data_IF_319324270352
#
_entry.id   IF_319324270352
#
_cell.length_a   1.000
_cell.length_b   1.000
_cell.length_c   1.000
_cell.angle_alpha   90.00
_cell.angle_beta   90.00
_cell.angle_gamma   90.00
#
_symmetry.space_group_name_H-M   'P 1'
#
loop_
_entity.id
_entity.type
_entity.pdbx_description
1 polymer ?
#
# COMPACT_ATOMS: atom_id res chain seq x y z
N UNK A 1 -0.28 -10.01 23.01
CA UNK A 1 0.83 -10.33 22.11
C UNK A 1 1.08 -9.07 21.07
N UNK A 2 2.40 -9.16 20.42
CA UNK A 2 2.47 -8.07 19.93
C UNK A 2 1.78 -7.94 18.35
N UNK A 3 2.19 -6.33 17.72
CA UNK A 3 1.57 -6.19 16.89
C UNK A 3 2.81 -6.63 15.38
N UNK A 4 1.77 -7.04 14.28
CA UNK A 4 2.29 -7.06 13.05
C UNK A 4 2.36 -6.28 11.89
N UNK A 5 3.34 -6.23 11.11
CA UNK A 5 3.31 -5.24 10.21
C UNK A 5 3.13 -5.93 9.16
N UNK A 6 2.38 -5.15 8.23
CA UNK A 6 2.52 -6.39 6.73
C UNK A 6 2.71 -4.49 5.48
N UNK A 7 3.75 -5.28 5.16
CA UNK A 7 4.11 -4.17 3.74
C UNK A 7 4.37 -4.71 2.42
N UNK A 8 4.44 -4.08 1.50
CA UNK A 8 4.63 -4.74 -0.12
C UNK A 8 6.31 -4.31 0.08
N UNK A 9 6.86 -4.99 -0.47
CA UNK A 9 8.42 -5.11 -0.94
C UNK A 9 8.67 -4.18 -2.14
N UNK A 10 7.67 -4.31 -3.06
CA UNK A 10 8.29 -3.46 -4.41
C UNK A 10 7.38 -2.40 -4.89
N UNK A 11 6.86 -1.85 -5.18
CA UNK A 11 6.42 -0.78 -6.10
C UNK A 11 4.96 -0.66 -5.97
N UNK A 12 4.29 -1.67 -5.12
CA UNK A 12 2.82 -1.75 -4.98
C UNK A 12 2.04 -2.77 -6.03
N UNK A 13 0.27 -3.41 -5.98
CA UNK A 13 -0.17 -4.14 -6.27
C UNK A 13 0.89 -5.98 -6.11
N UNK A 14 1.26 -5.73 -4.91
CA UNK A 14 1.96 -6.95 -4.70
C UNK A 14 1.02 -7.92 -4.42
N UNK A 15 -0.57 -8.10 -4.15
CA UNK A 15 -1.56 -8.94 -3.76
C UNK A 15 -1.33 -8.99 -2.19
N UNK A 16 -0.81 -7.40 -1.33
CA UNK A 16 -1.51 -7.42 -0.31
C UNK A 16 -2.75 -7.95 0.54
N UNK A 17 -3.92 -7.16 -0.33
CA UNK A 17 -5.01 -7.64 -0.03
C UNK A 17 -5.51 -8.90 0.68
N UNK A 18 -5.03 -10.04 -0.44
CA UNK A 18 -4.91 -11.85 0.06
C UNK A 18 -3.96 -12.05 0.97
N UNK A 19 -3.28 -11.33 1.31
CA UNK A 19 -2.24 -11.48 2.81
C UNK A 19 -3.09 -11.28 3.88
N UNK A 20 -3.63 -9.94 3.90
CA UNK A 20 -4.35 -9.60 4.85
C UNK A 20 -6.08 -10.00 5.12
N UNK A 21 -6.54 -10.83 4.12
CA UNK A 21 -7.56 -11.76 4.23
C UNK A 21 -7.18 -12.93 4.37
N UNK A 22 -5.77 -13.90 4.16
CA UNK A 22 -5.42 -14.47 4.50
C UNK A 22 -5.36 -14.93 6.59
N UNK A 23 -4.88 -13.51 6.82
CA UNK A 23 -4.67 -12.94 8.24
C UNK A 23 -5.80 -12.93 8.84
N UNK A 24 -7.07 -12.05 8.63
CA UNK A 24 -7.78 -11.69 9.20
C UNK A 24 -8.78 -12.11 9.64
N UNK A 25 -8.76 -13.65 9.70
CA UNK A 25 -10.15 -14.03 10.71
C UNK A 25 -9.10 -14.26 11.99
N UNK A 26 -7.70 -14.03 12.16
CA UNK A 26 -7.04 -14.84 13.23
C UNK A 26 -6.41 -13.06 14.26
N UNK A 27 -6.58 -11.98 13.65
CA UNK A 27 -5.95 -10.93 14.07
C UNK A 27 -7.71 -10.16 14.64
N UNK A 28 -8.04 -9.77 15.98
CA UNK A 28 -8.61 -8.57 16.34
C UNK A 28 -8.70 -7.24 15.95
N UNK A 29 -7.60 -6.81 15.02
CA UNK A 29 -7.68 -5.29 14.97
C UNK A 29 -6.91 -5.19 13.29
N UNK A 30 -7.17 -4.56 12.01
CA UNK A 30 -6.65 -4.36 10.92
C UNK A 30 -6.16 -2.70 10.73
N UNK A 31 -5.43 -2.57 11.00
CA UNK A 31 -5.02 -0.61 11.03
C UNK A 31 -4.62 -0.45 9.50
N UNK A 32 -5.46 0.37 9.01
CA UNK A 32 -4.38 1.01 7.54
C UNK A 32 -3.31 2.29 8.52
N UNK A 33 -2.37 2.24 8.41
CA UNK A 33 -1.36 3.50 8.96
C UNK A 33 -0.91 4.53 8.16
N UNK A 34 -1.51 4.49 7.00
CA UNK A 34 -0.54 5.29 5.99
C UNK A 34 -1.47 5.57 4.16
N UNK A 35 -1.12 6.22 3.96
CA UNK A 35 -1.59 6.74 2.50
C UNK A 35 -3.03 7.40 2.99
N UNK A 36 -3.47 7.37 1.96
CA UNK A 36 -5.55 7.72 1.95
C UNK A 36 -6.11 6.55 1.29
N UNK A 37 -6.68 7.50 -0.07
CA UNK A 37 -7.99 6.73 -0.96
C UNK A 37 -7.20 6.32 -2.23
N UNK A 38 -5.77 6.51 -2.33
CA UNK A 38 -4.72 6.90 -3.10
C UNK A 38 -4.43 5.19 -3.79
N UNK A 39 -4.92 4.33 -2.79
CA UNK A 39 -4.73 2.92 -2.58
C UNK A 39 -5.55 1.81 -3.20
N UNK A 40 -5.91 1.10 -4.28
CA UNK A 40 -6.81 0.28 -4.30
C UNK A 40 -6.52 -1.78 -3.91
N UNK A 41 -7.33 -1.95 -2.50
CA UNK A 41 -6.96 -3.24 -2.57
C UNK A 41 -7.88 -4.14 -3.00
N UNK A 42 -8.44 -5.09 -3.71
CA UNK A 42 -9.04 -5.55 -4.21
C UNK A 42 -9.24 -7.15 -3.69
N UNK A 43 -9.97 -7.43 -2.34
CA UNK A 43 -10.40 -8.57 -1.75
C UNK A 43 -11.47 -9.63 -1.89
N UNK A 44 -11.29 -11.00 -2.08
CA UNK A 44 -12.27 -12.12 -3.31
C UNK A 44 -13.05 -12.64 -2.09
N UNK A 45 -13.87 -12.17 -1.71
CA UNK A 45 -14.48 -13.63 -0.13
C UNK A 45 -15.86 -14.12 -1.24
N UNK A 46 -15.55 -15.77 -1.09
CA UNK A 46 -17.33 -16.67 -1.81
C UNK A 46 -17.30 -15.89 -2.96
N UNK A 47 -16.00 -15.70 -3.34
CA UNK A 47 -15.89 -15.22 -5.42
C UNK A 47 -16.60 -13.88 -5.47
N UNK A 48 -16.84 -13.35 -4.98
CA UNK A 48 -17.36 -11.61 -5.06
C UNK A 48 -16.56 -10.99 -4.55
N UNK A 49 -15.84 -9.98 -5.44
CA UNK A 49 -15.00 -8.75 -5.53
C UNK A 49 -15.33 -7.55 -4.35
N UNK A 50 -14.29 -7.10 -3.58
CA UNK A 50 -14.36 -6.00 -2.71
C UNK A 50 -13.16 -5.21 -3.36
N UNK A 51 -13.52 -3.90 -4.10
CA UNK A 51 -12.14 -2.82 -4.35
C UNK A 51 -12.22 -1.78 -3.26
N UNK A 52 -11.46 -2.11 -2.32
CA UNK A 52 -11.39 -0.91 -0.95
C UNK A 52 -10.10 0.25 -1.28
N UNK A 53 -10.46 1.25 -1.26
CA UNK A 53 -9.64 2.12 -1.57
C UNK A 53 -9.39 2.78 -0.28
N UNK A 54 -10.18 3.38 0.92
CA UNK A 54 -9.30 4.14 2.22
C UNK A 54 -9.97 2.96 3.14
N UNK A 55 -10.95 2.40 2.87
CA UNK A 55 -11.03 1.14 4.49
C UNK A 55 -10.32 0.40 4.66
N UNK A 56 -9.85 -0.28 5.76
CA UNK A 56 -8.82 -1.48 5.76
C UNK A 56 -9.48 -2.57 5.53
N UNK A 57 -8.62 -3.52 5.06
CA UNK A 57 -8.88 -5.20 4.83
C UNK A 57 -9.90 -5.15 5.21
N UNK A 58 -9.45 -5.68 7.15
CA UNK A 58 -10.45 -5.87 8.22
C UNK A 58 -11.93 -5.75 7.79
N UNK A 59 -12.68 -5.01 7.35
CA UNK A 59 -14.06 -3.84 7.31
C UNK A 59 -15.02 -5.53 7.22
N UNK A 60 -13.86 -6.38 6.03
CA UNK A 60 -14.70 -7.43 5.62
C UNK A 60 -14.80 -8.90 6.38
N UNK A 61 -13.93 -8.78 8.09
CA UNK A 61 -13.92 -9.77 8.52
C UNK A 61 -15.02 -8.88 9.34
N UNK A 62 -16.09 -10.05 10.13
CA UNK A 62 -16.96 -9.57 10.96
C UNK A 62 -16.34 -9.61 12.39
N UNK A 63 -15.14 -10.32 12.89
CA UNK A 63 -14.96 -10.45 14.46
C UNK A 63 -13.56 -9.94 14.10
N UNK A 64 -13.12 -8.83 13.10
CA UNK A 64 -11.86 -7.77 13.48
C UNK A 64 -12.67 -6.36 13.76
N UNK A 65 -11.76 -5.69 14.30
CA UNK A 65 -12.31 -4.26 14.41
C UNK A 65 -11.13 -3.09 13.17
N UNK A 66 -11.43 -2.95 12.37
CA UNK A 66 -11.23 -2.33 11.35
C UNK A 66 -10.69 -0.75 11.81
N UNK A 67 -9.62 -0.31 11.75
CA UNK A 67 -8.97 1.05 11.69
C UNK A 67 -8.10 1.81 11.24
N UNK A 68 -8.64 2.72 11.08
CA UNK A 68 -7.94 3.86 10.26
C UNK A 68 -7.02 4.75 11.14
N UNK A 69 -5.91 4.77 10.96
CA UNK A 69 -4.84 5.10 11.80
C UNK A 69 -4.64 6.70 11.86
N UNK A 70 -3.56 7.80 12.46
CA UNK A 70 -3.42 8.88 12.67
C UNK A 70 -2.49 9.43 11.65
N UNK A 71 -1.85 8.76 10.83
CA UNK A 71 -0.96 8.09 9.24
C UNK A 71 -2.03 8.63 8.16
N UNK A 72 -2.78 8.40 8.52
CA UNK A 72 -3.71 8.10 6.81
C UNK A 72 -4.22 9.34 6.92
N UNK A 73 -4.47 9.69 5.41
CA UNK A 73 -5.37 11.56 5.09
C UNK A 73 -6.80 10.61 4.68
N UNK A 74 -8.07 11.23 5.22
CA UNK A 74 -8.84 10.94 5.00
C UNK A 74 -10.07 11.82 3.99
N UNK A 75 -10.15 11.15 2.93
CA UNK A 75 -11.33 12.09 2.48
C UNK A 75 -12.88 11.52 2.54
N UNK A 76 -13.45 12.61 3.13
CA UNK A 76 -14.94 12.12 4.01
C UNK A 76 -15.46 11.65 3.06
N UNK A 77 -15.90 11.78 1.54
CA UNK A 77 -16.74 11.93 0.60
C UNK A 77 -16.32 10.15 0.07
N UNK A 78 -15.28 10.11 0.18
CA UNK A 78 -15.12 8.41 -0.40
C UNK A 78 -15.12 7.59 1.02
N UNK A 79 -14.62 8.06 2.12
CA UNK A 79 -15.24 7.73 3.11
C UNK A 79 -16.68 6.79 3.56
N UNK A 80 -17.87 7.51 3.55
CA UNK A 80 -19.20 7.41 3.11
C UNK A 80 -19.71 6.93 2.42
N UNK A 81 -18.94 6.89 0.35
CA UNK A 81 -19.65 6.14 -0.58
C UNK A 81 -18.65 4.74 -0.18
N UNK A 82 -18.08 4.57 0.34
CA UNK A 82 -16.93 3.00 0.45
C UNK A 82 -18.34 2.69 1.53
N UNK A 83 -18.20 3.15 2.48
CA UNK A 83 -18.92 2.44 3.88
C UNK A 83 -20.47 2.09 3.23
N UNK A 84 -21.55 3.16 2.19
CA UNK A 84 -22.57 2.88 1.96
C UNK A 84 -22.63 1.71 1.02
N UNK A 85 -21.64 1.75 0.39
CA UNK A 85 -21.54 0.32 -0.63
C UNK A 85 -21.66 -1.00 -0.43
N UNK A 86 -20.75 -1.01 0.52
CA UNK A 86 -20.23 -1.99 1.82
C UNK A 86 -21.81 -1.95 2.74
N UNK A 87 -22.31 -1.75 3.13
CA UNK A 87 -23.52 -1.64 3.70
C UNK A 87 -24.41 -2.17 2.96
N UNK A 88 -24.50 -1.90 1.55
CA UNK A 88 -25.99 -1.99 0.93
C UNK A 88 -25.50 -3.40 0.23
N UNK A 89 -24.04 -4.36 0.54
CA UNK A 89 -23.72 -5.52 0.31
C UNK A 89 -23.48 -6.26 1.64
N UNK A 90 -24.51 -6.10 2.96
CA UNK A 90 -24.64 -6.61 3.97
C UNK A 90 -23.23 -6.96 4.87
N UNK A 91 -22.31 -6.05 4.81
CA UNK A 91 -21.38 -6.21 5.56
C UNK A 91 -22.19 -5.00 6.37
N UNK A 92 -21.31 -5.49 8.17
CA UNK A 92 -21.30 -4.64 9.05
C UNK A 92 -20.06 -4.03 9.24
N UNK A 93 -20.48 -2.27 9.04
CA UNK A 93 -19.41 -1.35 9.24
C UNK A 93 -19.30 -0.82 10.25
N UNK A 94 -20.38 -1.00 11.38
CA UNK A 94 -20.25 -0.34 12.95
C UNK A 94 -19.16 -0.70 13.76
N UNK A 95 -18.02 -1.33 13.84
CA UNK A 95 -17.12 -1.51 14.18
C UNK A 95 -15.55 -0.80 13.72
N UNK A 96 -15.97 0.07 12.64
CA UNK A 96 -14.93 1.03 12.35
C UNK A 96 -14.38 2.14 13.50
N UNK A 97 -13.37 2.57 13.28
CA UNK A 97 -12.68 3.17 14.36
C UNK A 97 -11.60 4.10 13.77
N UNK A 98 -12.14 5.53 13.88
CA UNK A 98 -10.82 6.63 13.19
C UNK A 98 -10.41 7.49 14.18
N UNK A 99 -8.66 7.41 13.50
CA UNK A 99 -8.32 8.32 14.75
C UNK A 99 -8.79 9.53 14.91
N UNK A 100 -8.89 10.40 15.59
CA UNK A 100 -9.05 11.88 15.96
C UNK A 100 -7.94 12.39 15.44
N UNK A 101 -7.09 12.40 15.38
CA UNK A 101 -5.62 12.69 14.62
C UNK A 101 -5.61 12.68 13.24
N UNK A 102 -6.03 11.74 12.87
CA UNK A 102 -6.08 11.76 11.28
C UNK A 102 -6.38 13.08 10.60
N UNK A 103 -6.09 13.53 9.51
CA UNK A 103 -5.92 14.38 8.56
C UNK A 103 -6.84 14.33 7.58
N UNK A 104 -7.70 15.64 7.49
CA UNK A 104 -8.49 15.68 6.54
C UNK A 104 -8.07 15.96 5.08
N UNK A 105 -8.70 15.36 3.87
CA UNK A 105 -8.55 15.82 2.70
C UNK A 105 -9.45 17.28 2.59
N UNK A 106 -9.53 17.97 2.70
CA UNK A 106 -10.28 19.34 2.30
C UNK A 106 -10.02 19.26 0.40
N UNK A 107 -11.40 20.29 0.25
CA UNK A 107 -11.84 20.20 -1.09
C UNK A 107 -10.68 21.44 -2.10
N UNK A 108 -9.65 22.29 -1.39
CA UNK A 108 -8.33 22.49 -1.84
C UNK A 108 -7.45 22.32 -2.27
N UNK A 109 -6.92 20.75 -1.44
CA UNK A 109 -6.12 19.88 -1.34
C UNK A 109 -6.57 19.50 -2.53
N UNK A 110 -7.66 18.98 -2.96
CA UNK A 110 -7.75 18.04 -4.57
C UNK A 110 -7.64 18.79 -5.61
N UNK A 111 -8.40 20.02 -5.34
CA UNK A 111 -7.71 21.22 -6.49
C UNK A 111 -6.42 21.51 -6.92
N UNK A 112 -5.39 21.71 -5.59
CA UNK A 112 -4.03 21.95 -5.70
C UNK A 112 -3.46 20.67 -6.27
N UNK A 113 -3.94 19.31 -6.34
CA UNK A 113 -3.57 18.12 -6.45
C UNK A 113 -3.29 18.04 -8.13
N UNK A 114 -4.44 18.40 -8.42
CA UNK A 114 -4.85 18.95 -10.03
C UNK A 114 -4.33 19.35 -10.91
N UNK A 115 -4.29 20.85 -10.08
CA UNK A 115 -3.82 22.32 -11.15
C UNK A 115 -2.32 22.25 -11.03
N UNK A 116 -1.79 21.23 -10.36
CA UNK A 116 0.30 21.37 -10.13
C UNK A 116 0.46 20.25 -11.03
N UNK A 117 -0.26 19.07 -11.27
CA UNK A 117 -0.25 18.03 -12.15
C UNK A 117 0.16 18.62 -13.57
N UNK A 118 -0.88 19.20 -13.93
CA UNK A 118 -1.19 20.26 -15.23
C UNK A 118 -0.62 21.36 -15.04
N UNK A 119 0.45 21.98 -14.67
CA UNK A 119 1.28 22.95 -14.74
C UNK A 119 2.64 22.46 -14.45
N UNK A 120 2.93 21.35 -14.26
CA UNK A 120 4.14 20.58 -14.30
C UNK A 120 4.23 19.94 -15.52
N UNK A 121 3.38 19.66 -16.43
CA UNK A 121 3.11 19.09 -17.62
C UNK A 121 3.63 17.50 -17.89
N UNK A 122 4.87 17.45 -18.83
CA UNK A 122 6.01 16.54 -18.92
C UNK A 122 7.14 16.34 -17.73
N UNK A 123 6.64 17.32 -16.80
CA UNK A 123 7.31 16.77 -15.59
C UNK A 123 6.61 16.39 -14.73
N UNK A 124 5.08 16.23 -14.97
CA UNK A 124 4.31 15.44 -13.97
C UNK A 124 4.99 14.59 -13.17
N UNK A 125 4.66 14.15 -12.15
CA UNK A 125 4.72 12.96 -11.02
C UNK A 125 3.80 11.25 -11.56
N UNK A 126 2.78 11.96 -12.21
CA UNK A 126 1.61 10.92 -12.29
C UNK A 126 0.89 10.45 -11.08
N UNK A 127 0.19 11.73 -10.11
CA UNK A 127 -0.41 11.18 -9.11
C UNK A 127 -1.86 11.29 -9.21
N UNK A 128 -2.04 10.82 -8.46
CA UNK A 128 -4.13 9.92 -8.43
C UNK A 128 -5.01 11.32 -8.67
N UNK A 129 -4.42 12.49 -8.40
CA UNK A 129 -5.28 13.67 -8.32
C UNK A 129 -6.31 13.69 -7.30
N UNK A 130 -5.91 12.79 -6.58
CA UNK A 130 -7.08 12.82 -5.20
C UNK A 130 -6.69 13.62 -4.09
N UNK A 131 -5.58 14.67 -3.52
CA UNK A 131 -5.25 15.46 -2.95
C UNK A 131 -4.19 14.97 -2.01
N UNK A 132 -3.95 13.99 -1.88
CA UNK A 132 -3.27 13.46 -1.21
C UNK A 132 -1.84 13.98 -0.69
N UNK A 133 -0.79 14.41 -1.69
CA UNK A 133 0.20 14.96 -1.45
C UNK A 133 0.06 16.51 -0.92
N UNK A 134 -1.04 17.22 -1.46
CA UNK A 134 -1.31 18.30 -0.66
C UNK A 134 -1.60 18.27 0.97
N UNK A 135 -2.21 17.42 1.17
CA UNK A 135 -2.68 16.84 2.45
C UNK A 135 -1.67 17.13 3.30
N UNK A 136 -0.76 15.97 3.22
CA UNK A 136 0.63 15.41 3.41
C UNK A 136 1.33 16.81 3.86
N UNK A 137 1.35 17.49 2.59
CA UNK A 137 2.20 19.07 2.79
C UNK A 137 1.76 19.92 3.63
N UNK A 138 0.84 20.11 3.84
CA UNK A 138 -0.23 21.19 5.28
C UNK A 138 -0.11 19.71 6.44
N UNK A 139 -0.14 18.77 6.29
CA UNK A 139 0.33 18.08 7.65
C UNK A 139 2.04 18.50 8.58
N UNK A 140 2.82 18.83 7.50
CA UNK A 140 4.12 18.83 7.74
C UNK A 140 4.00 20.36 8.01
N UNK A 141 3.61 21.18 6.97
CA UNK A 141 3.52 22.58 7.48
C UNK A 141 2.67 23.15 8.77
N UNK A 142 1.90 22.30 10.02
CA UNK A 142 1.30 22.38 10.53
C UNK A 142 0.17 23.10 10.17
N UNK A 143 -0.72 23.02 8.69
CA UNK A 143 -1.73 23.99 8.78
C UNK A 143 -2.71 22.89 8.27
N UNK A 144 -2.80 21.63 8.40
CA UNK A 144 -3.56 20.73 8.47
C UNK A 144 -4.57 20.73 9.29
N UNK A 145 -5.72 19.94 8.47
CA UNK A 145 -7.00 20.17 8.97
C UNK A 145 -7.19 18.29 9.83
N UNK A 146 -7.49 18.30 10.69
CA UNK A 146 -7.97 16.99 11.56
C UNK A 146 -8.99 16.91 11.77
N UNK A 147 -9.33 15.34 11.83
CA UNK A 147 -10.96 14.91 11.92
C UNK A 147 -11.46 15.55 13.37
N UNK A 148 -10.43 15.39 14.31
CA UNK A 148 -11.46 16.30 15.45
C UNK A 148 -11.46 17.80 15.69
N UNK A 149 -11.00 18.37 14.47
CA UNK A 149 -11.38 19.98 14.40
C UNK A 149 -13.22 20.01 13.48
N UNK A 150 -13.45 18.79 12.79
CA UNK A 150 -14.78 18.83 11.99
C UNK A 150 -15.94 18.99 13.65
N UNK A 151 -15.78 18.46 14.96
CA UNK A 151 -16.46 18.50 15.78
C UNK A 151 -16.32 19.83 16.46
N UNK A 152 -16.14 21.01 16.39
CA UNK A 152 -15.68 22.33 16.75
C UNK A 152 -16.07 23.15 15.76
N UNK A 153 -17.09 24.29 15.15
CA UNK A 153 -17.25 24.73 14.11
C UNK A 153 -16.05 26.18 13.80
N UNK A 154 -15.70 26.78 14.99
CA UNK A 154 -14.95 28.31 15.32
C UNK A 154 -13.55 27.25 15.12
N UNK A 155 -13.10 26.58 15.61
CA UNK A 155 -12.04 25.74 15.44
C UNK A 155 -11.87 25.40 13.57
N UNK A 156 -12.67 24.77 13.51
CA UNK A 156 -12.53 24.11 12.05
C UNK A 156 -12.40 25.40 10.76
N UNK A 157 -13.18 26.55 11.48
CA UNK A 157 -13.64 27.76 11.06
C UNK A 157 -12.27 28.64 11.02
N UNK A 158 -11.28 28.76 11.71
CA UNK A 158 -10.32 29.27 12.36
C UNK A 158 -9.23 28.74 11.03
N UNK A 159 -8.85 27.40 11.12
CA UNK A 159 -7.95 26.84 10.28
C UNK A 159 -8.33 26.51 8.99
N UNK A 160 -9.72 26.86 8.37
CA UNK A 160 -9.64 26.75 7.08
C UNK A 160 -9.15 28.10 6.45
N UNK A 161 -9.38 29.54 7.47
CA UNK A 161 -9.28 30.73 6.91
C UNK A 161 -7.85 30.88 6.94
N UNK A 162 -7.14 30.67 8.13
CA UNK A 162 -5.64 30.31 7.65
C UNK A 162 -5.07 29.15 6.72
N UNK A 163 -5.47 28.13 6.45
CA UNK A 163 -4.92 27.66 5.43
C UNK A 163 -5.47 28.25 4.03
N UNK A 164 -6.52 28.68 3.89
CA UNK A 164 -6.62 29.22 2.58
C UNK A 164 -5.78 30.88 2.36
N UNK A 165 -5.64 31.49 3.39
CA UNK A 165 -5.11 32.98 3.16
C UNK A 165 -3.89 32.35 2.58
N UNK A 166 -3.08 31.74 2.33
CA UNK A 166 -2.03 31.49 1.48
C UNK A 166 -2.45 30.66 0.14
N UNK A 167 -3.07 29.36 0.16
CA UNK A 167 -3.94 28.47 -0.80
C UNK A 167 -4.39 29.41 -2.19
N UNK A 168 -5.29 30.70 -1.82
CA UNK A 168 -6.06 30.77 -2.41
C UNK A 168 -4.77 32.11 -3.41
N UNK A 169 -3.79 32.88 -2.68
CA UNK A 169 -2.79 33.29 -3.46
C UNK A 169 -2.04 32.11 -4.58
N UNK A 170 -1.64 31.04 -3.78
CA UNK A 170 -1.41 30.07 -4.94
C UNK A 170 -2.50 29.59 -6.23
N UNK A 171 -3.45 29.36 -6.00
CA UNK A 171 -4.93 29.01 -6.73
C UNK A 171 -4.84 30.30 -7.79
N UNK A 172 -4.97 31.42 -7.15
CA UNK A 172 -5.46 32.32 -8.28
C UNK A 172 -3.94 32.89 -8.76
N UNK A 173 -3.31 33.14 -8.66
CA UNK A 173 -2.10 34.24 -8.91
C UNK A 173 -0.97 33.27 -9.69
N UNK A 174 -0.68 31.93 -9.23
CA UNK A 174 0.33 31.18 -9.79
C UNK A 174 0.17 30.24 -10.91
N UNK A 175 -1.61 29.55 -10.30
CA UNK A 175 -2.55 28.03 -11.21
C UNK A 175 -3.54 29.58 -12.16
N UNK A 176 -3.82 30.80 -12.29
CA UNK A 176 -5.14 30.77 -12.68
C UNK A 176 -6.31 30.30 -12.72
N UNK A 177 -6.51 29.38 -11.39
CA UNK A 177 -8.11 29.25 -11.54
C UNK A 177 -8.03 29.78 -10.21
N UNK A 178 -10.05 29.78 -9.81
CA UNK A 178 -10.64 29.96 -8.52
C UNK A 178 -10.15 29.57 -7.51
N UNK A 179 -10.12 30.34 -6.37
CA UNK A 179 -9.77 29.89 -5.34
C UNK A 179 -11.01 29.64 -4.58
N UNK A 180 -11.04 28.60 -3.33
CA UNK A 180 -12.05 28.32 -2.85
C UNK A 180 -12.35 29.54 -1.42
N UNK A 181 -13.57 28.99 -1.12
CA UNK A 181 -14.43 30.14 -0.20
C UNK A 181 -14.70 29.15 1.05
N UNK A 182 -14.00 30.17 2.45
CA UNK A 182 -13.98 29.40 3.48
C UNK A 182 -15.07 28.80 4.14
N UNK A 183 -16.45 29.23 3.69
CA UNK A 183 -17.75 29.15 4.09
C UNK A 183 -18.18 28.04 3.79
N UNK A 184 -18.23 27.63 2.25
CA UNK A 184 -18.28 26.50 1.73
C UNK A 184 -17.37 25.35 2.33
N UNK A 185 -16.03 25.42 2.23
CA UNK A 185 -15.41 24.59 2.71
C UNK A 185 -15.66 23.78 4.20
N UNK A 186 -16.17 24.75 5.29
CA UNK A 186 -16.24 24.52 6.43
C UNK A 186 -17.74 23.98 6.66
N UNK A 187 -18.76 23.97 5.55
CA UNK A 187 -20.02 23.66 5.71
C UNK A 187 -19.94 22.20 4.84
N UNK A 188 -18.81 21.86 3.26
CA UNK A 188 -18.87 20.37 3.29
C UNK A 188 -18.20 19.70 4.43
N UNK A 189 -17.21 20.14 4.97
CA UNK A 189 -16.62 19.22 6.14
C UNK A 189 -17.65 18.95 7.66
N UNK A 190 -18.30 20.17 7.68
CA UNK A 190 -18.98 20.16 8.50
C UNK A 190 -20.48 18.71 8.47
N UNK A 191 -20.53 19.11 7.09
CA UNK A 191 -21.69 18.29 6.73
C UNK A 191 -21.76 16.48 7.43
N UNK A 192 -20.61 16.21 7.25
CA UNK A 192 -19.96 14.68 7.63
C UNK A 192 -20.22 14.30 9.45
N UNK A 193 -19.97 15.28 9.90
CA UNK A 193 -19.80 15.55 11.80
C UNK A 193 -20.83 14.11 12.40
N UNK A 194 -22.05 14.66 12.30
CA UNK A 194 -22.71 13.76 13.01
C UNK A 194 -22.59 12.06 12.40
N UNK A 195 -22.26 11.81 11.30
CA UNK A 195 -22.39 10.33 10.88
C UNK A 195 -20.54 9.92 11.31
N UNK A 196 -19.79 11.36 11.25
CA UNK A 196 -18.44 10.78 11.93
C UNK A 196 -18.27 10.68 13.42
N UNK A 197 -19.24 11.51 14.22
CA UNK A 197 -18.82 10.94 15.69
C UNK A 197 -19.03 9.51 16.58
N UNK A 198 -19.45 8.53 16.16
CA UNK A 198 -20.06 7.23 16.62
C UNK A 198 -18.16 6.11 16.07
N UNK A 199 -17.66 6.74 15.30
CA UNK A 199 -16.46 6.47 14.82
C UNK A 199 -15.26 6.77 15.13
N UNK A 200 -15.68 8.20 15.27
CA UNK A 200 -13.85 8.80 15.87
C UNK A 200 -13.51 8.79 17.68
N UNK A 201 -12.49 8.56 17.64
CA UNK A 201 -11.54 8.33 18.85
C UNK A 201 -10.28 8.43 19.24
N UNK A 202 -10.00 7.93 20.37
CA UNK A 202 -8.08 7.81 20.86
C UNK A 202 -8.47 6.47 20.31
N UNK A 203 -7.68 6.25 18.97
CA UNK A 203 -7.37 4.84 18.57
C UNK A 203 -5.95 4.48 18.98
N UNK A 204 -4.97 5.37 19.60
CA UNK A 204 -3.63 4.33 19.89
C UNK A 204 -3.99 3.88 21.54
N UNK A 205 -4.88 4.89 21.70
CA UNK A 205 -5.04 4.22 23.56
C UNK A 205 -5.93 3.28 22.97
N UNK A 206 -7.05 2.77 22.09
CA UNK A 206 -7.73 1.58 21.71
C UNK A 206 -6.92 0.10 21.57
N UNK A 207 -5.74 0.71 20.47
CA UNK A 207 -4.82 -0.01 20.16
C UNK A 207 -3.74 -0.83 21.29
N UNK A 208 -3.08 0.08 22.52
CA UNK A 208 -2.87 -0.25 23.65
C UNK A 208 -3.39 -1.29 24.26
N UNK A 209 -4.47 -0.88 24.99
CA UNK A 209 -5.37 -2.12 25.50
C UNK A 209 -5.91 -2.86 24.68
N UNK A 210 -6.22 -3.16 23.14
CA UNK A 210 -5.84 -4.71 22.61
C UNK A 210 -4.69 -5.68 22.77
N UNK A 211 -3.59 -4.72 22.67
CA UNK A 211 -2.31 -5.52 22.77
C UNK A 211 -2.50 -5.93 24.64
N UNK A 212 -2.45 -5.33 25.61
CA UNK A 212 -2.24 -5.68 26.46
C UNK A 212 -3.37 -6.56 27.34
N UNK A 213 -4.37 -6.61 26.53
CA UNK A 213 -5.32 -7.61 26.49
C UNK A 213 -4.68 -9.06 25.90
N UNK A 214 -3.69 -9.02 24.89
CA UNK A 214 -3.53 -9.77 24.29
C UNK A 214 -3.78 -10.06 22.79
N UNK A 215 -4.60 -9.13 22.64
CA UNK A 215 -5.26 -9.18 20.76
C UNK A 215 -4.24 -9.13 19.68
N UNK A 216 -4.07 -9.72 19.01
CA UNK A 216 -3.96 -9.58 17.69
C UNK A 216 -3.87 -8.37 16.85
N UNK A 217 -2.82 -7.53 16.55
CA UNK A 217 -3.52 -6.43 15.91
C UNK A 217 -2.42 -5.89 14.61
N UNK A 218 -2.88 -6.10 13.36
CA UNK A 218 -2.26 -6.11 12.53
C UNK A 218 -2.54 -5.05 11.59
N UNK A 219 -1.13 -4.15 11.27
CA UNK A 219 -0.85 -2.70 10.89
C UNK A 219 -0.65 -3.31 9.43
N UNK A 220 -1.62 -2.73 8.52
CA UNK A 220 -1.79 -2.55 6.75
C UNK A 220 -1.28 -1.26 6.23
N UNK A 221 -0.17 -1.63 5.40
CA UNK A 221 0.54 -0.67 4.38
C UNK A 221 -0.83 -0.32 3.41
N UNK A 222 -0.67 1.01 2.95
CA UNK A 222 -1.81 1.55 1.92
C UNK A 222 -0.55 1.20 0.51
N UNK A 223 0.88 1.21 0.67
CA UNK A 223 1.73 1.43 -0.60
C UNK A 223 2.61 0.39 0.04
N UNK A 224 4.17 0.34 -0.96
CA UNK A 224 4.95 -0.35 -0.69
C UNK A 224 6.17 -0.10 -0.59
N UNK A 225 7.41 -0.43 0.11
CA UNK A 225 8.87 0.26 0.70
C UNK A 225 9.58 1.02 -0.81
N UNK A 226 9.18 0.95 -2.01
CA UNK A 226 9.88 1.06 -3.09
C UNK A 226 8.87 2.48 -3.60
N UNK A 227 7.43 2.86 -2.49
CA UNK A 227 7.00 3.85 -3.15
C UNK A 227 7.37 4.84 -1.70
N UNK A 228 7.42 4.32 -0.58
CA UNK A 228 7.73 5.37 0.47
C UNK A 228 8.32 6.48 0.49
N UNK A 229 8.03 7.89 1.16
CA UNK A 229 8.59 8.72 0.85
C UNK A 229 9.71 9.01 0.97
N UNK A 230 10.65 8.53 2.31
CA UNK A 230 12.18 8.55 2.42
C UNK A 230 12.79 7.67 2.25
N UNK A 231 11.91 6.38 1.86
CA UNK A 231 13.23 4.70 1.41
C UNK A 231 12.92 4.48 -0.34
N UNK A 232 11.59 5.06 -1.02
CA UNK A 232 11.47 5.33 -2.08
C UNK A 232 12.16 5.81 -3.35
N UNK A 233 11.51 5.11 -4.44
CA UNK A 233 11.84 6.01 -5.97
C UNK A 233 11.74 7.25 -6.19
N UNK A 234 12.63 8.03 -5.07
CA UNK A 234 12.01 9.68 -5.24
C UNK A 234 12.33 10.08 -6.44
N UNK A 235 11.88 11.09 -6.96
CA UNK A 235 10.10 11.59 -6.85
C UNK A 235 9.18 10.92 -6.84
N UNK A 236 9.43 9.42 -7.71
CA UNK A 236 7.82 8.66 -7.81
C UNK A 236 7.83 8.08 -6.86
N UNK A 237 6.90 8.64 -6.03
CA UNK A 237 6.81 7.94 -4.68
C UNK A 237 5.72 8.29 -3.87
N UNK A 238 4.88 7.60 -2.95
CA UNK A 238 3.54 8.11 -2.38
C UNK A 238 4.36 9.36 -1.13
N UNK A 239 3.08 10.12 -1.09
CA UNK A 239 4.13 11.34 -0.29
C UNK A 239 3.58 10.97 1.36
N UNK A 240 3.70 9.46 1.67
CA UNK A 240 3.28 8.54 3.25
C UNK A 240 4.73 7.62 3.38
N UNK A 241 4.84 7.51 4.52
CA UNK A 241 5.59 6.82 4.95
C UNK A 241 4.96 5.24 5.39
N UNK A 242 5.32 4.02 4.13
CA UNK A 242 4.81 3.03 3.47
C UNK A 242 5.35 1.84 4.29
N UNK A 243 6.58 1.91 5.15
CA UNK A 243 7.66 0.96 5.59
C UNK A 243 6.94 0.94 6.99
N UNK A 244 7.77 -0.33 7.54
CA UNK A 244 7.60 -0.49 9.01
C UNK A 244 7.49 0.68 10.03
N UNK A 245 8.77 1.64 9.58
CA UNK A 245 8.57 2.39 10.39
C UNK A 245 7.96 3.16 11.00
N UNK A 246 7.19 3.65 9.27
CA UNK A 246 5.76 4.49 9.32
C UNK A 246 4.65 4.11 10.23
N UNK A 247 4.89 2.98 10.11
CA UNK A 247 3.44 1.40 10.83
C UNK A 247 3.62 2.16 12.39
N UNK A 248 4.45 2.25 12.88
CA UNK A 248 4.47 2.90 14.00
C UNK A 248 4.11 3.98 14.15
N UNK A 249 4.36 4.82 13.20
CA UNK A 249 4.21 6.77 12.92
C UNK A 249 2.92 6.75 13.24
N UNK A 250 2.14 5.82 12.45
CA UNK A 250 1.17 6.21 11.94
C UNK A 250 -0.26 5.70 12.45
N UNK A 251 -0.04 4.86 13.40
CA UNK A 251 -0.90 4.15 14.16
C UNK A 251 -0.47 4.35 15.27
N UNK A 252 0.53 4.68 16.04
CA UNK A 252 0.94 5.06 17.27
C UNK A 252 1.54 4.08 18.15
N UNK A 253 1.59 3.00 17.48
CA UNK A 253 2.11 1.64 18.55
C UNK A 253 3.66 1.74 18.09
N UNK A 254 4.31 1.71 19.75
CA UNK A 254 5.73 1.64 19.93
C UNK A 254 6.48 0.38 18.83
N UNK A 255 7.68 0.83 18.74
CA UNK A 255 8.50 -0.27 17.86
C UNK A 255 8.83 -1.47 18.72
N UNK A 256 8.77 -0.85 20.09
CA UNK A 256 9.33 -2.08 21.12
C UNK A 256 7.78 -3.21 20.91
N UNK A 257 6.84 -3.04 20.24
CA UNK A 257 5.34 -3.64 20.43
C UNK A 257 5.66 -4.40 19.14
N UNK A 258 6.13 -4.21 18.29
CA UNK A 258 5.90 -4.37 16.91
C UNK A 258 7.03 -6.30 17.09
N UNK A 259 6.27 -7.24 16.67
CA UNK A 259 7.30 -8.59 17.06
C UNK A 259 7.90 -9.13 15.46
N UNK A 260 6.96 -8.88 14.38
CA UNK A 260 6.77 -8.97 13.05
C UNK A 260 6.72 -8.34 12.01
N UNK A 261 7.53 -8.32 11.39
CA UNK A 261 7.10 -7.68 9.45
C UNK A 261 7.43 -8.44 8.78
N UNK A 262 6.16 -8.65 8.19
CA UNK A 262 5.44 -9.62 6.66
C UNK A 262 5.22 -8.26 5.72
N UNK A 263 6.73 -8.87 4.44
CA UNK A 263 6.58 -8.32 3.18
C UNK A 263 5.83 -9.06 2.48
N UNK A 264 5.23 -8.58 1.73
CA UNK A 264 4.75 -9.35 0.29
C UNK A 264 5.40 -8.54 -0.98
N UNK A 265 5.90 -9.81 -1.56
CA UNK A 265 6.81 -10.03 -2.86
C UNK A 265 5.68 -10.73 -3.92
N UNK A 266 5.73 -10.12 -5.25
CA UNK A 266 5.25 -10.73 -6.30
C UNK A 266 6.59 -11.59 -6.78
N UNK A 267 6.22 -12.59 -7.13
CA UNK A 267 6.75 -14.20 -8.30
C UNK A 267 7.55 -13.42 -9.42
N UNK A 268 7.36 -11.96 -9.48
CA UNK A 268 7.59 -11.27 -10.51
C UNK A 268 7.60 -9.61 -10.22
N UNK A 269 7.47 -8.31 -10.71
CA UNK A 269 7.52 -7.10 -10.71
C UNK A 269 7.12 -6.12 -11.65
N UNK A 270 5.54 -5.94 -10.57
CA UNK A 270 5.37 -4.79 -11.30
C UNK A 270 5.15 -2.94 -11.36
N UNK A 271 4.87 -1.89 -12.12
CA UNK A 271 5.31 -1.21 -11.40
C UNK A 271 3.61 -0.21 -12.36
N UNK A 272 3.05 0.93 -11.53
CA UNK A 272 2.14 1.45 -11.81
C UNK A 272 3.16 3.29 -11.54
N UNK A 273 2.86 3.99 -13.30
CA UNK A 273 3.26 5.26 -12.66
C UNK A 273 4.60 5.26 -13.62
N UNK A 274 5.18 6.13 -13.71
CA UNK A 274 6.79 6.60 -14.13
C UNK A 274 7.61 6.47 -13.39
N UNK A 275 9.38 7.11 -13.29
CA UNK A 275 10.39 6.25 -12.37
C UNK A 275 10.99 4.72 -13.09
N UNK A 276 11.86 4.84 -12.57
CA UNK A 276 12.89 3.67 -12.37
C UNK A 276 12.56 2.40 -12.61
N UNK A 277 12.52 1.07 -13.23
CA UNK A 277 12.42 0.02 -13.36
C UNK A 277 13.35 -0.68 -14.03
N UNK A 278 14.14 -1.04 -13.43
CA UNK A 278 15.68 -2.16 -13.79
C UNK A 278 15.16 -3.08 -14.77
N UNK A 279 14.41 -4.10 -14.19
CA UNK A 279 13.72 -5.29 -14.74
C UNK A 279 12.66 -5.05 -15.97
N UNK A 280 12.43 -3.73 -16.09
CA UNK A 280 11.18 -4.11 -16.92
C UNK A 280 11.43 -4.38 -18.44
N UNK A 281 10.58 -4.82 -18.88
CA UNK A 281 9.93 -5.81 -20.33
C UNK A 281 9.81 -4.46 -21.22
N UNK A 282 10.19 -4.81 -22.59
CA UNK A 282 9.60 -4.29 -23.58
C UNK A 282 9.35 -4.81 -24.87
N UNK A 283 8.91 -6.27 -24.31
CA UNK A 283 9.33 -7.54 -25.32
C UNK A 283 7.69 -8.58 -24.88
N UNK A 284 7.42 -9.94 -25.84
CA UNK A 284 6.41 -10.44 -25.82
C UNK A 284 6.56 -11.27 -24.41
N UNK A 285 7.26 -11.70 -23.23
CA UNK A 285 7.42 -11.87 -21.46
C UNK A 285 6.48 -10.84 -21.23
N UNK A 286 6.80 -9.76 -21.37
CA UNK A 286 5.87 -8.59 -20.90
C UNK A 286 4.59 -8.53 -21.06
N UNK A 287 4.53 -8.81 -22.15
CA UNK A 287 2.84 -9.03 -22.78
C UNK A 287 2.37 -10.49 -22.10
N UNK A 288 2.75 -11.62 -22.35
CA UNK A 288 2.51 -12.52 -21.26
C UNK A 288 2.13 -12.13 -19.88
N UNK A 289 3.25 -12.00 -19.24
CA UNK A 289 2.95 -11.85 -17.77
C UNK A 289 1.74 -10.72 -17.60
N UNK A 290 1.73 -9.60 -18.40
CA UNK A 290 0.26 -8.67 -17.86
C UNK A 290 -1.25 -9.45 -18.44
N UNK A 291 -0.74 -10.37 -19.74
CA UNK A 291 -2.38 -11.11 -19.80
C UNK A 291 -2.55 -12.28 -18.41
N UNK A 292 -2.02 -12.91 -18.46
CA UNK A 292 -1.75 -14.38 -17.61
C UNK A 292 -1.96 -13.59 -16.13
N UNK A 293 -1.56 -12.59 -15.69
CA UNK A 293 -1.62 -11.95 -14.07
C UNK A 293 -2.36 -11.48 -14.05
N UNK A 294 -3.21 -10.76 -15.15
CA UNK A 294 -4.10 -9.99 -15.36
C UNK A 294 -3.62 -8.25 -14.78
N UNK A 295 -2.62 -7.81 -15.32
CA UNK A 295 -1.47 -6.93 -14.44
C UNK A 295 -2.53 -5.46 -15.26
N UNK A 296 -3.56 -5.46 -14.84
CA UNK A 296 -4.55 -3.72 -15.52
C UNK A 296 -4.95 -3.32 -14.22
N UNK A 297 -4.87 -1.74 -14.31
CA UNK A 297 -5.09 -0.63 -12.84
C UNK A 297 -6.51 -1.19 -12.88
N UNK A 298 -6.94 -1.41 -11.31
CA UNK A 298 -8.16 -1.69 -10.80
C UNK A 298 -9.21 -0.76 -11.19
N UNK A 299 -8.50 0.90 -10.67
CA UNK A 299 -9.16 1.91 -11.07
C UNK A 299 -9.52 2.65 -12.76
N UNK A 300 -8.35 2.37 -13.34
CA UNK A 300 -8.15 3.05 -14.42
C UNK A 300 -8.18 2.14 -15.67
N UNK A 301 -7.95 0.87 -15.44
CA UNK A 301 -7.94 -0.55 -16.65
C UNK A 301 -6.47 -0.27 -17.26
N UNK A 302 -5.47 0.95 -16.87
CA UNK A 302 -3.98 0.99 -17.47
C UNK A 302 -3.23 -0.23 -17.51
N UNK A 303 -2.71 -0.75 -18.59
CA UNK A 303 -1.70 -1.85 -18.41
C UNK A 303 -0.37 -1.68 -17.33
N UNK A 304 -0.59 -2.52 -16.34
CA UNK A 304 1.06 -2.24 -15.72
C UNK A 304 2.36 -2.39 -16.02
N UNK A 305 2.98 -1.96 -15.94
CA UNK A 305 4.45 -2.23 -16.24
C UNK A 305 4.89 -3.38 -15.59
N UNK A 306 5.57 -4.36 -16.37
CA UNK A 306 5.97 -5.52 -16.02
C UNK A 306 6.93 -6.25 -16.27
N UNK A 307 7.96 -6.66 -15.43
CA UNK A 307 9.50 -7.23 -15.46
C UNK A 307 9.37 -8.64 -14.56
N UNK A 308 10.84 -9.24 -14.63
CA UNK A 308 11.50 -10.42 -14.00
C UNK A 308 11.41 -9.85 -12.26
N UNK A 309 11.14 -11.27 -11.48
CA UNK A 309 11.73 -10.65 -10.00
C UNK A 309 12.68 -10.01 -9.98
N UNK A 310 12.89 -9.01 -8.64
CA UNK A 310 14.21 -8.41 -8.09
C UNK A 310 14.44 -8.61 -7.08
N UNK A 311 15.44 -9.34 -7.14
CA UNK A 311 15.93 -10.08 -5.42
C UNK A 311 16.63 -8.23 -4.88
N UNK A 312 17.47 -7.74 -5.54
CA UNK A 312 18.21 -6.30 -5.25
C UNK A 312 17.11 -5.63 -4.42
N UNK A 313 16.01 -4.96 -4.78
CA UNK A 313 14.82 -4.52 -4.22
C UNK A 313 14.21 -5.55 -3.21
N UNK A 314 14.29 -6.78 -2.96
CA UNK A 314 13.80 -7.62 -2.24
C UNK A 314 14.83 -7.65 -1.16
N UNK A 315 16.05 -7.35 -1.03
CA UNK A 315 16.91 -7.19 -0.21
C UNK A 315 16.99 -5.82 0.88
N UNK A 316 16.52 -4.93 -0.27
CA UNK A 316 16.77 -3.72 0.52
C UNK A 316 15.13 -3.56 0.91
N UNK A 317 14.14 -4.26 0.80
CA UNK A 317 13.03 -4.24 1.66
C UNK A 317 13.24 -4.76 2.59
N UNK A 318 13.96 -5.75 2.76
CA UNK A 318 14.12 -6.69 3.92
C UNK A 318 14.77 -5.55 4.85
N UNK A 319 15.75 -5.26 4.56
CA UNK A 319 17.13 -4.14 5.15
C UNK A 319 15.91 -3.21 5.89
N UNK A 320 15.57 -2.52 4.84
CA UNK A 320 14.57 -1.11 5.45
C UNK A 320 13.39 -1.55 6.00
N UNK A 321 12.85 -2.42 6.65
CA UNK A 321 11.57 -2.95 7.12
C UNK A 321 12.10 -4.12 8.47
N UNK A 322 13.51 -4.55 8.09
CA UNK A 322 13.19 -5.76 9.06
C UNK A 322 12.46 -6.98 8.93
N UNK A 323 12.36 -7.42 7.58
CA UNK A 323 11.18 -8.29 7.49
C UNK A 323 12.30 -9.63 7.42
N UNK A 324 10.73 -10.24 8.41
CA UNK A 324 11.15 -11.58 9.18
C UNK A 324 10.36 -12.87 8.43
N UNK A 325 9.13 -12.34 7.57
CA UNK A 325 8.98 -13.16 6.60
C UNK A 325 8.08 -12.92 5.55
N UNK A 326 8.39 -13.81 4.27
CA UNK A 326 7.34 -12.82 3.02
C UNK A 326 6.65 -14.10 2.69
N UNK A 327 5.45 -13.11 1.84
CA UNK A 327 4.50 -14.13 1.34
C UNK A 327 4.86 -13.51 -0.18
N UNK A 328 4.95 -14.64 -1.09
CA UNK A 328 5.37 -14.62 -2.58
C UNK A 328 3.63 -14.49 -3.18
N UNK A 329 3.39 -14.07 -3.55
CA UNK A 329 1.99 -13.95 -4.64
C UNK A 329 2.13 -14.14 -6.04
N UNK A 330 1.47 -14.72 -6.81
CA UNK A 330 1.03 -14.75 -8.35
C UNK A 330 2.04 -15.80 -8.97
N UNK A 331 2.87 -16.81 -7.99
CA UNK A 331 3.52 -17.98 -8.79
C UNK A 331 3.48 -18.73 -9.91
N UNK A 332 2.08 -19.04 -9.57
CA UNK A 332 0.93 -19.66 -10.50
C UNK A 332 1.24 -18.79 -12.08
N UNK A 333 1.12 -17.20 -11.89
CA UNK A 333 1.75 -16.84 -13.24
C UNK A 333 3.07 -16.90 -14.25
N UNK A 334 4.05 -17.52 -13.65
CA UNK A 334 4.84 -18.54 -14.06
C UNK A 334 4.70 -19.52 -14.92
N UNK A 335 3.62 -20.40 -14.69
CA UNK A 335 3.69 -21.35 -15.52
C UNK A 335 3.47 -21.45 -16.82
N UNK A 336 3.92 -22.08 -17.59
CA UNK A 336 4.23 -22.25 -18.90
C UNK A 336 5.67 -21.16 -19.58
N UNK A 337 6.39 -20.80 -18.67
CA UNK A 337 7.66 -20.23 -19.19
C UNK A 337 8.50 -21.49 -19.41
N UNK A 338 9.66 -21.42 -20.29
CA UNK A 338 10.65 -22.60 -19.88
C UNK A 338 11.83 -22.05 -19.20
N UNK A 339 12.43 -21.12 -18.99
CA UNK A 339 13.38 -20.13 -17.61
C UNK A 339 12.24 -19.26 -16.89
N UNK A 340 12.72 -18.95 -15.89
CA UNK A 340 12.01 -17.90 -15.12
C UNK A 340 13.86 -17.07 -14.42
N UNK A 341 13.93 -15.81 -15.28
CA UNK A 341 14.83 -15.33 -14.66
C UNK A 341 14.83 -14.28 -13.39
N UNK A 342 16.06 -14.39 -12.50
CA UNK A 342 15.70 -13.54 -11.59
C UNK A 342 17.08 -12.41 -11.48
N UNK A 343 16.30 -11.75 -10.97
CA UNK A 343 17.48 -10.38 -11.24
C UNK A 343 18.35 -10.25 -9.67
N UNK A 344 19.55 -10.74 -9.83
CA UNK A 344 20.71 -10.98 -8.77
C UNK A 344 21.71 -9.42 -8.25
N UNK A 345 21.66 -8.53 -9.33
CA UNK A 345 22.36 -7.40 -9.34
C UNK A 345 22.18 -6.32 -10.59
N UNK A 346 22.87 -5.26 -10.49
CA UNK A 346 22.83 -4.05 -11.45
C UNK A 346 24.10 -4.20 -11.75
N UNK A 347 24.30 -3.62 -13.24
CA UNK A 347 25.57 -3.30 -13.38
C UNK A 347 25.06 -2.11 -14.07
N UNK A 348 25.74 -1.04 -13.69
CA UNK A 348 25.87 0.55 -14.01
C UNK A 348 26.82 0.71 -14.17
N UNK A 349 27.64 1.12 -15.33
CA UNK A 349 28.26 1.77 -15.86
C UNK A 349 29.65 0.81 -15.86
N UNK A 350 29.33 -0.34 -15.93
CA UNK A 350 30.39 -1.36 -16.31
C UNK A 350 30.79 -2.29 -14.73
N UNK A 351 30.16 -1.64 -13.91
CA UNK A 351 30.46 -1.83 -12.56
C UNK A 351 29.30 -2.86 -11.97
N UNK A 352 29.18 -3.45 -11.28
CA UNK A 352 28.40 -4.87 -10.68
C UNK A 352 27.96 -4.25 -8.93
N UNK A 353 26.59 -3.63 -8.99
CA UNK A 353 25.99 -3.21 -7.72
C UNK A 353 25.17 -5.07 -7.32
N UNK A 354 25.25 -5.44 -6.32
CA UNK A 354 24.78 -6.43 -5.47
C UNK A 354 23.58 -5.81 -5.01
N UNK A 355 23.79 -4.57 -3.98
CA UNK A 355 22.91 -3.51 -3.40
C UNK A 355 22.10 -2.39 -4.06
N UNK A 356 20.74 -1.99 -3.49
CA UNK A 356 20.05 -1.05 -4.54
C UNK A 356 21.43 0.27 -4.49
N UNK A 357 21.52 1.01 -5.80
CA UNK A 357 22.06 2.27 -5.42
C UNK A 357 21.60 3.49 -5.03
N UNK A 358 22.22 3.81 -4.55
CA UNK A 358 21.85 5.38 -3.54
C UNK A 358 21.68 6.23 -4.41
N UNK A 359 22.29 6.62 -5.46
CA UNK A 359 22.19 7.46 -6.62
C UNK A 359 20.73 7.19 -7.10
N UNK A 360 19.63 7.79 -7.52
CA UNK A 360 18.46 8.23 -7.92
C UNK A 360 19.10 8.10 -9.63
N UNK A 361 19.95 8.71 -9.93
CA UNK A 361 20.79 8.51 -11.36
C UNK A 361 21.37 6.80 -11.82
N UNK A 362 21.87 6.61 -10.97
CA UNK A 362 22.62 5.25 -10.94
C UNK A 362 21.73 4.04 -11.16
N UNK A 363 20.26 4.12 -10.33
CA UNK A 363 19.51 3.51 -10.12
C UNK A 363 18.63 3.50 -11.54
N UNK A 364 18.70 4.58 -12.41
CA UNK A 364 17.95 5.07 -13.69
C UNK A 364 18.38 4.14 -14.67
N UNK A 365 19.77 4.06 -14.47
CA UNK A 365 20.43 3.90 -15.49
C UNK A 365 20.71 2.24 -15.42
N UNK A 366 20.53 1.69 -14.00
CA UNK A 366 20.62 0.27 -13.48
C UNK A 366 20.34 -0.60 -14.74
N UNK A 367 21.15 -1.94 -15.30
CA UNK A 367 21.13 -2.50 -15.91
C UNK A 367 20.83 -4.09 -15.25
N UNK A 368 19.65 -4.82 -15.21
CA UNK A 368 19.83 -5.88 -14.72
C UNK A 368 20.60 -7.17 -14.36
N UNK A 369 21.39 -7.79 -13.77
CA UNK A 369 22.46 -8.83 -13.59
C UNK A 369 21.55 -10.21 -13.91
N UNK A 370 20.91 -10.80 -14.69
CA UNK A 370 20.19 -12.04 -14.22
C UNK A 370 20.98 -13.44 -13.79
N UNK A 371 20.58 -13.96 -13.25
CA UNK A 371 20.27 -15.65 -12.71
C UNK A 371 19.21 -16.40 -12.94
N UNK A 372 19.46 -17.42 -14.32
CA UNK A 372 18.16 -18.19 -15.13
C UNK A 372 18.30 -19.07 -14.44
N UNK A 373 16.47 -19.59 -13.62
CA UNK A 373 16.23 -20.64 -13.24
C UNK A 373 15.26 -21.63 -14.16
N UNK A 374 14.88 -23.03 -14.59
CA UNK A 374 14.35 -23.52 -15.15
C UNK A 374 13.02 -23.21 -14.58
N UNK A 375 11.85 -22.85 -15.65
CA UNK A 375 10.86 -22.79 -15.68
C UNK A 375 9.79 -24.14 -15.03
N UNK A 376 8.21 -23.81 -15.07
CA UNK A 376 7.50 -25.60 -14.66
C UNK A 376 6.45 -24.89 -15.96
N UNK A 377 5.68 -26.21 -16.44
CA UNK A 377 4.45 -26.61 -17.51
C UNK A 377 2.88 -26.95 -16.53
N UNK A 378 3.52 -27.29 -15.41
CA UNK A 378 2.34 -27.99 -14.38
C UNK A 378 1.76 -27.31 -13.71
N UNK A 379 0.36 -26.93 -13.92
CA UNK A 379 -0.73 -26.01 -13.01
C UNK A 379 -0.50 -25.93 -11.39
N UNK A 380 -0.03 -25.16 -11.13
CA UNK A 380 0.32 -25.35 -9.51
C UNK A 380 -0.93 -24.77 -8.72
N UNK A 381 -2.20 -24.11 -9.56
CA UNK A 381 -3.29 -23.65 -8.66
C UNK A 381 -3.63 -24.82 -7.74
N UNK A 382 -3.80 -26.28 -7.97
CA UNK A 382 -4.47 -27.07 -7.25
C UNK A 382 -3.33 -27.74 -5.98
N UNK A 383 -2.03 -26.99 -6.04
CA UNK A 383 -1.26 -27.45 -4.78
C UNK A 383 -1.70 -26.60 -3.54
N UNK A 384 -1.46 -27.42 -2.36
CA UNK A 384 -1.84 -26.89 -1.10
C UNK A 384 -0.36 -27.09 -0.22
N UNK A 385 0.26 -28.27 -0.29
CA UNK A 385 1.63 -28.11 -0.03
C UNK A 385 2.91 -27.48 -0.48
N UNK A 386 4.25 -27.51 -0.03
CA UNK A 386 5.13 -27.23 -1.02
C UNK A 386 5.95 -28.19 -1.40
N UNK A 387 5.58 -29.62 -0.96
CA UNK A 387 6.19 -30.71 -1.91
C UNK A 387 5.56 -31.21 -3.25
N UNK A 388 4.16 -30.63 -2.92
CA UNK A 388 3.54 -30.96 -4.70
C UNK A 388 3.60 -29.69 -5.55
N UNK A 389 4.25 -29.00 -5.37
CA UNK A 389 4.80 -27.83 -6.21
C UNK A 389 6.08 -28.47 -7.36
N UNK A 390 6.24 -28.51 -8.71
CA UNK A 390 7.39 -28.92 -9.57
C UNK A 390 8.40 -28.34 -8.71
N UNK A 391 9.51 -29.12 -8.48
CA UNK A 391 10.48 -28.98 -8.26
C UNK A 391 11.58 -27.99 -8.95
N UNK A 392 10.90 -27.45 -9.82
CA UNK A 392 11.93 -26.30 -10.99
C UNK A 392 11.04 -25.11 -9.95
N UNK A 393 9.81 -24.63 -9.37
CA UNK A 393 9.13 -24.36 -8.82
C UNK A 393 9.51 -23.80 -7.37
N UNK A 394 9.82 -25.17 -7.01
CA UNK A 394 10.17 -25.43 -5.38
C UNK A 394 11.80 -24.42 -5.10
N UNK A 395 12.41 -25.05 -6.22
CA UNK A 395 13.63 -24.59 -6.69
C UNK A 395 14.05 -22.79 -6.84
N UNK A 396 12.69 -22.30 -7.19
CA UNK A 396 12.66 -20.55 -7.55
C UNK A 396 12.27 -20.50 -6.13
N UNK A 397 11.75 -20.86 -5.78
CA UNK A 397 11.33 -20.25 -4.57
C UNK A 397 12.30 -20.53 -3.11
N UNK A 398 12.94 -21.36 -2.93
CA UNK A 398 14.27 -21.62 -2.46
C UNK A 398 15.46 -20.32 -2.81
N UNK A 399 15.50 -20.14 -4.18
CA UNK A 399 16.83 -19.49 -4.66
C UNK A 399 16.37 -17.81 -4.04
N UNK A 400 14.78 -17.65 -4.66
CA UNK A 400 14.21 -16.11 -3.98
C UNK A 400 14.41 -16.07 -2.32
N UNK A 401 13.67 -16.92 -1.57
CA UNK A 401 14.24 -16.81 -0.27
C UNK A 401 15.65 -16.36 0.13
N UNK A 402 16.68 -17.63 -0.50
CA UNK A 402 18.16 -17.19 0.36
C UNK A 402 18.11 -15.95 -0.54
N UNK A 403 18.05 -15.31 -1.74
CA UNK A 403 19.04 -13.92 -2.39
C UNK A 403 18.14 -12.69 -1.78
N UNK A 404 16.82 -12.77 -1.06
CA UNK A 404 16.44 -11.76 -0.36
C UNK A 404 16.65 -11.72 1.03
N UNK A 405 17.03 -12.76 1.68
CA UNK A 405 17.70 -12.69 3.14
C UNK A 405 16.60 -12.85 4.08
N UNK A 406 15.29 -13.21 3.84
CA UNK A 406 14.20 -14.02 4.70
C UNK A 406 13.32 -15.48 4.06
N UNK A 407 12.68 -15.18 5.02
CA UNK A 407 11.92 -16.65 4.96
C UNK A 407 10.90 -17.05 4.15
N UNK A 408 10.36 -17.62 3.11
CA UNK A 408 9.22 -17.62 2.23
C UNK A 408 8.47 -18.05 3.25
N UNK A 409 7.39 -17.56 4.00
CA UNK A 409 6.29 -18.22 5.23
C UNK A 409 4.75 -18.86 3.71
N UNK A 410 4.54 -18.08 3.01
CA UNK A 410 3.70 -18.33 2.45
C UNK A 410 3.75 -18.13 0.66
N UNK A 411 3.28 -18.72 -0.10
CA UNK A 411 3.22 -18.98 -1.33
C UNK A 411 1.82 -18.70 -2.19
N UNK A 412 1.25 -17.56 -3.04
CA UNK A 412 0.01 -17.44 -3.67
C UNK A 412 0.26 -18.48 -4.99
N UNK A 413 -0.82 -19.23 -5.08
CA UNK A 413 -0.39 -20.32 -6.39
C UNK A 413 -2.06 -20.36 -7.11
N UNK A 414 -2.52 -19.00 -6.81
CA UNK A 414 -3.79 -18.63 -7.83
C UNK A 414 -4.43 -17.73 -7.37
N UNK A 415 -5.27 -16.67 -7.69
CA UNK A 415 -6.66 -15.77 -6.83
C UNK A 415 -7.29 -16.15 -6.30
N UNK A 416 -7.50 -17.18 -5.74
CA UNK A 416 -8.84 -17.81 -5.00
C UNK A 416 -7.81 -17.44 -3.77
N UNK A 417 -8.94 -17.46 -2.47
CA UNK A 417 -8.52 -17.39 -1.18
C UNK A 417 -7.67 -18.49 -0.50
N UNK A 418 -7.77 -19.53 -1.13
CA UNK A 418 -7.60 -21.04 -0.52
C UNK A 418 -6.25 -21.54 -1.44
N UNK A 419 -6.10 -21.03 -2.33
CA UNK A 419 -4.81 -21.06 -3.48
C UNK A 419 -4.07 -20.63 -2.72
N UNK A 420 -3.55 -20.96 -1.56
CA UNK A 420 -2.05 -20.58 -1.12
C UNK A 420 -1.55 -22.11 -0.51
N UNK A 421 -0.08 -22.04 -0.20
CA UNK A 421 0.54 -22.72 0.69
C UNK A 421 1.14 -21.72 1.78
N UNK A 422 0.88 -22.80 2.77
CA UNK A 422 1.66 -22.05 4.03
C UNK A 422 2.81 -23.03 4.55
N UNK A 423 4.09 -21.99 4.28
CA UNK A 423 5.07 -22.89 4.76
C UNK A 423 5.68 -22.68 6.14
N UNK A 424 5.40 -21.29 6.74
CA UNK A 424 5.64 -21.06 8.46
C UNK A 424 4.28 -20.68 8.59
N UNK A 425 3.84 -20.78 10.10
CA UNK A 425 2.83 -19.85 10.68
C UNK A 425 3.45 -18.14 10.34
N UNK A 426 2.12 -17.84 10.26
CA UNK A 426 2.53 -15.58 10.05
C UNK A 426 1.69 -15.11 11.12
N UNK A 427 1.21 -16.18 12.07
CA UNK A 427 0.68 -15.30 13.15
C UNK A 427 0.88 -16.38 14.02
N UNK A 428 1.77 -15.24 15.38
CA UNK A 428 1.96 -16.85 16.50
C UNK A 428 0.89 -16.87 17.66
N UNK A 429 1.24 -18.38 17.57
CA UNK A 429 -0.36 -19.35 18.32
C UNK A 429 -0.25 -18.72 19.43
#
# INVERSE_FOLDING_TARGET
MPAIVLVGAQWGDEGKGKATDLMGRDVDYVVKFNGGNNAGHTVVIDGEKYALHLLPSGILSPNCTPVIGNGVVVDLAVLFEELEGLTARGVDVSKLRISANAHVIAPYNRTLDKVTERFLGSRKIGTTGRGIGPTYADKMNRTGIRVQDIFDESILRQKVEAALALKNQVLVKVYNTRGAEVDRVVEELRSYADRLAPMVGDTTLDLEKALDAGQNVLLEAGQATLLDIDHGTYPFVTSSSATAGGACTGSGIPPTRVSRVIAILKAYTTRVGEGPFPTEFFDDDGEFLRKTGHEYGTTTGRPRRCGWVDTVIGRYATRINGVTDFVVTKLDVLTGLEQVPICVAYDVDGVRHDEMPVSQSDFHHATPIYETMPGWWEDISGCRTFEELPQAAQDYVLRVEELIGARVSAIGVGPARDEIIQRHPLLDS
#
